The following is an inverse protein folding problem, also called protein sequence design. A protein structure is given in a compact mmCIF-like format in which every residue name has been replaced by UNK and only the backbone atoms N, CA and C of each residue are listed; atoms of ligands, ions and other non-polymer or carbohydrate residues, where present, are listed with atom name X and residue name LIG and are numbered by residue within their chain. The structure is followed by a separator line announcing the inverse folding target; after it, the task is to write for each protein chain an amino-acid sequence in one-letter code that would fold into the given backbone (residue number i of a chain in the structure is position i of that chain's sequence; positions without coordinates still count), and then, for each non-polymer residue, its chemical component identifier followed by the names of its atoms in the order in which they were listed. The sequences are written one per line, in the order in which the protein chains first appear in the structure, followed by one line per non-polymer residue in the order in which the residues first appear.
data_IF_268850050601
#
_entry.id   IF_268850050601
#
_cell.length_a   1.000
_cell.length_b   1.000
_cell.length_c   1.000
_cell.angle_alpha   90.00
_cell.angle_beta   90.00
_cell.angle_gamma   90.00
#
_symmetry.space_group_name_H-M   'P 1'
#
loop_
_entity.id
_entity.type
_entity.pdbx_description
1 polymer ?
#
# COMPACT_ATOMS: atom_id res chain seq x y z
N UNK A 1 -5.74 6.93 1.13
CA UNK A 1 -6.10 6.63 -0.27
C UNK A 1 -6.16 7.67 -1.41
N UNK A 2 -6.43 8.53 -1.57
CA UNK A 2 -6.70 9.59 -2.45
C UNK A 2 -5.23 10.44 -2.81
N UNK A 3 -4.75 10.37 -1.92
CA UNK A 3 -3.43 11.22 -2.11
C UNK A 3 -2.05 9.97 -2.20
N UNK A 4 -2.46 8.52 -2.13
CA UNK A 4 -1.11 7.31 -2.59
C UNK A 4 -1.78 7.55 -4.33
N UNK A 5 -3.34 6.97 -4.41
CA UNK A 5 -3.45 6.88 -5.68
C UNK A 5 -3.26 8.34 -7.21
N UNK A 6 -3.16 9.48 -6.29
CA UNK A 6 -2.69 10.66 -7.18
C UNK A 6 -1.08 10.99 -7.44
N UNK A 7 -0.41 9.89 -6.30
CA UNK A 7 0.53 10.17 -6.53
C UNK A 7 1.41 9.02 -7.51
N UNK A 8 0.70 7.79 -7.33
CA UNK A 8 1.10 6.33 -8.40
C UNK A 8 1.35 6.53 -9.93
N UNK A 9 -0.22 7.41 -10.02
CA UNK A 9 -0.69 8.12 -11.31
C UNK A 9 0.10 9.27 -11.77
N UNK A 10 1.00 9.95 -11.03
CA UNK A 10 1.74 10.94 -11.44
C UNK A 10 3.13 10.59 -11.67
N UNK A 11 3.49 9.58 -10.90
CA UNK A 11 4.66 8.97 -11.08
C UNK A 11 4.95 7.42 -11.91
N UNK A 12 3.88 6.76 -12.04
CA UNK A 12 3.63 5.50 -12.40
C UNK A 12 4.52 4.71 -11.92
N UNK A 13 3.89 5.25 -10.10
CA UNK A 13 4.04 4.21 -8.94
C UNK A 13 3.42 3.00 -8.70
N UNK A 14 3.74 2.16 -7.71
CA UNK A 14 3.47 0.88 -6.97
C UNK A 14 2.60 1.01 -5.22
N UNK A 15 2.70 2.29 -5.31
CA UNK A 15 2.90 2.42 -3.84
C UNK A 15 1.24 2.02 -3.47
N UNK A 16 0.17 1.74 -3.62
CA UNK A 16 -1.51 0.81 -3.62
C UNK A 16 -0.72 -0.57 -3.99
N UNK A 17 -0.25 -0.99 -5.37
CA UNK A 17 -0.41 -2.44 -5.00
C UNK A 17 1.04 -2.99 -3.46
N UNK A 18 1.88 -2.65 -3.78
CA UNK A 18 2.61 -2.51 -2.09
C UNK A 18 1.91 -2.80 -0.86
N UNK A 19 1.37 -1.88 -0.73
CA UNK A 19 0.40 -1.67 0.80
C UNK A 19 -0.59 -2.61 0.60
N UNK A 20 -0.85 -2.89 -0.59
CA UNK A 20 -2.11 -4.06 -0.77
C UNK A 20 -1.53 -5.61 -0.23
N UNK A 21 -0.28 -5.91 -1.15
CA UNK A 21 0.35 -6.91 -0.81
C UNK A 21 0.97 -7.19 0.48
N UNK A 22 1.24 -6.20 0.96
CA UNK A 22 2.10 -6.23 2.41
C UNK A 22 1.01 -6.25 3.37
N UNK A 23 -0.29 -5.66 3.56
CA UNK A 23 -1.49 -6.18 4.44
C UNK A 23 -2.06 -7.39 4.14
N UNK A 24 -1.74 -8.12 3.04
CA UNK A 24 -2.02 -9.46 2.65
C UNK A 24 -1.48 -10.51 2.87
N UNK A 25 -0.47 -10.23 3.30
CA UNK A 25 0.77 -10.50 3.85
C UNK A 25 1.26 -11.09 5.02
N UNK A 26 0.26 -10.13 6.13
CA UNK A 26 0.41 -9.99 7.73
C UNK A 26 1.54 -9.32 7.89
N UNK A 27 1.46 -8.14 6.77
CA UNK A 27 2.71 -7.06 7.36
C UNK A 27 4.06 -7.43 7.25
N UNK A 28 4.44 -8.61 6.12
CA UNK A 28 5.87 -9.30 5.98
C UNK A 28 6.88 -8.37 4.99
N UNK A 29 7.60 -7.35 4.93
CA UNK A 29 8.01 -6.75 4.00
C UNK A 29 9.10 -7.84 3.20
N UNK A 30 9.40 -9.48 3.52
CA UNK A 30 10.11 -10.02 2.94
C UNK A 30 8.99 -10.84 1.98
N UNK A 31 7.89 -11.12 2.70
CA UNK A 31 7.11 -11.55 1.77
C UNK A 31 6.33 -11.21 0.78
N UNK A 32 6.18 -9.90 0.87
CA UNK A 32 5.73 -8.50 0.05
C UNK A 32 6.96 -8.54 -0.91
N UNK A 33 8.10 -8.43 -0.86
CA UNK A 33 9.69 -8.55 -1.75
C UNK A 33 9.30 -9.66 -2.56
N UNK A 34 8.89 -10.80 -2.23
CA UNK A 34 9.24 -12.07 -2.83
C UNK A 34 7.93 -12.07 -3.95
N UNK A 35 7.25 -11.63 -3.73
CA UNK A 35 5.49 -11.81 -4.29
C UNK A 35 6.02 -10.43 -5.48
N UNK A 36 6.28 -9.45 -4.94
CA UNK A 36 6.26 -8.25 -6.13
C UNK A 36 7.67 -8.39 -7.16
N UNK A 37 8.34 -9.45 -6.48
CA UNK A 37 9.49 -9.50 -7.41
C UNK A 37 10.46 -8.06 -7.30
N UNK A 38 10.26 -7.39 -6.46
CA UNK A 38 11.31 -6.17 -6.37
C UNK A 38 12.61 -6.56 -4.79
N UNK A 39 13.09 -5.83 -4.73
CA UNK A 39 13.67 -6.14 -3.58
C UNK A 39 13.09 -5.31 -2.50
N UNK A 40 13.62 -6.20 -1.15
CA UNK A 40 13.21 -5.84 0.06
C UNK A 40 13.06 -4.57 0.74
N UNK A 41 14.20 -3.58 0.37
CA UNK A 41 14.83 -2.23 0.20
C UNK A 41 13.66 -1.43 -0.41
N UNK A 42 13.07 -1.79 -1.57
CA UNK A 42 12.36 -1.11 -2.46
C UNK A 42 11.03 -0.99 -1.52
N UNK A 43 10.29 -2.03 -1.13
CA UNK A 43 9.44 -2.19 -0.56
C UNK A 43 9.10 -0.99 1.03
N UNK A 44 10.70 -1.39 1.83
CA UNK A 44 10.87 -0.49 2.78
C UNK A 44 10.41 1.15 2.31
N UNK A 45 11.04 1.49 1.52
CA UNK A 45 11.10 2.78 0.65
C UNK A 45 9.64 3.21 0.84
N UNK A 46 8.69 2.27 0.00
CA UNK A 46 7.56 2.73 -0.56
C UNK A 46 6.29 2.57 0.81
N UNK A 47 6.69 1.57 1.61
CA UNK A 47 6.25 1.89 2.96
C UNK A 47 6.23 2.98 3.85
N UNK A 48 7.67 3.48 3.58
CA UNK A 48 7.65 4.66 4.60
C UNK A 48 7.64 5.79 3.52
N UNK A 49 7.36 5.86 2.24
CA UNK A 49 6.59 7.37 1.45
C UNK A 49 5.09 7.11 1.71
N UNK A 50 4.44 5.89 1.96
CA UNK A 50 2.91 5.77 2.37
C UNK A 50 2.83 6.33 3.85
N UNK A 51 3.43 6.13 4.74
CA UNK A 51 3.73 6.50 6.05
C UNK A 51 3.69 8.54 6.03
N UNK A 52 4.57 8.37 4.91
CA UNK A 52 5.07 9.77 5.08
C UNK A 52 3.47 10.88 4.73
N UNK A 53 2.90 10.21 3.53
CA UNK A 53 1.82 10.66 3.32
C UNK A 53 0.67 10.63 3.42
N UNK A 54 0.07 9.87 4.47
CA UNK A 54 -0.76 9.48 5.04
C UNK A 54 -0.70 9.50 6.60
N UNK A 55 0.30 9.54 7.30
CA UNK A 55 0.59 9.36 8.55
C UNK A 55 -0.12 7.85 8.72
N UNK A 56 -0.52 7.19 8.47
CA UNK A 56 -1.10 5.82 8.74
C UNK A 56 -0.36 5.03 10.01
N UNK A 57 -0.93 4.68 10.93
CA UNK A 57 -0.49 3.64 12.11
C UNK A 57 -0.37 2.03 11.81
N UNK A 58 0.62 1.54 11.19
CA UNK A 58 -0.02 0.30 10.70
C UNK A 58 -0.43 -0.85 11.92
N UNK A 59 -0.38 -0.58 13.24
CA UNK A 59 0.09 -1.14 14.83
C UNK A 59 -1.63 -0.75 15.06
N UNK A 60 -2.42 0.13 14.13
CA UNK A 60 -3.55 0.83 14.81
C UNK A 60 -4.92 -0.44 13.80
N UNK A 61 -5.24 -1.10 14.33
CA UNK A 61 -6.24 -2.33 13.98
C UNK A 61 -7.50 -1.66 12.98
N UNK A 62 -8.04 -0.57 14.17
CA UNK A 62 -9.28 -0.03 13.45
C UNK A 62 -8.86 0.70 11.83
N UNK A 63 -7.81 1.80 12.19
CA UNK A 63 -6.88 2.38 10.85
C UNK A 63 -7.11 1.40 10.17
N UNK A 64 -6.35 -0.15 10.07
CA UNK A 64 -5.68 -1.16 9.48
C UNK A 64 -6.90 -1.66 8.47
N UNK A 65 -8.22 -1.54 9.33
CA UNK A 65 -9.31 -1.79 8.87
C UNK A 65 -10.26 -0.88 7.52
N UNK A 66 -9.85 0.30 8.10
CA UNK A 66 -10.26 1.46 7.10
C UNK A 66 -9.62 1.52 5.96
N UNK A 67 -8.49 1.47 5.91
CA UNK A 67 -7.30 1.24 5.08
C UNK A 67 -7.51 0.04 3.88
N UNK A 68 -7.71 -1.36 4.47
CA UNK A 68 -8.02 -2.13 3.38
C UNK A 68 -9.75 -1.88 2.80
N UNK A 69 -10.56 -1.34 3.35
CA UNK A 69 -11.90 -1.40 2.58
C UNK A 69 -11.84 -0.03 2.07
N UNK A 70 -10.53 1.29 1.87
CA UNK A 70 -10.41 2.06 0.94
C UNK A 70 -9.31 1.37 -0.06
N UNK A 71 -8.80 0.44 -0.31
CA UNK A 71 -8.30 -0.15 -1.66
C UNK A 71 -9.28 -1.22 -2.15
N UNK A 72 -9.97 -1.74 -1.15
CA UNK A 72 -11.20 -2.29 -2.27
C UNK A 72 -11.94 -1.31 -2.78
N UNK A 73 -12.47 -0.16 -2.23
CA UNK A 73 -13.52 0.49 -2.72
C UNK A 73 -12.66 0.73 -4.37
N UNK A 74 -11.38 1.62 -4.04
CA UNK A 74 -10.85 1.82 -5.29
C UNK A 74 -10.60 0.70 -6.43
N UNK A 75 -10.41 -0.19 -5.91
CA UNK A 75 -10.19 -1.11 -7.31
C UNK A 75 -11.51 -1.74 -8.52
N UNK A 76 -12.64 -1.54 -6.92
CA UNK A 76 -14.05 -1.15 -7.47
C UNK A 76 -14.22 -0.80 -8.21
N UNK A 77 -13.53 1.11 -7.89
CA UNK A 77 -14.30 2.21 -8.58
C UNK A 77 -13.31 2.41 -10.27
N UNK A 78 -11.79 1.74 -10.35
CA UNK A 78 -11.35 1.27 -11.46
C UNK A 78 -12.01 0.48 -12.47
N UNK A 79 -12.64 -0.58 -12.17
CA UNK A 79 -13.59 -2.14 -13.00
C UNK A 79 -14.87 -1.21 -13.67
N UNK A 80 -15.23 0.39 -12.81
CA UNK A 80 -16.40 0.78 -13.12
C UNK A 80 -16.35 1.92 -14.62
#
# INVERSE_FOLDING_TARGET
MHEIHQYDIQKNGELIDTLECYLNHKQSIRKTSELMGVHARTVSYRLQKIVKLTRIDFDNIVEMLAVRNGIIILKILELL
#
